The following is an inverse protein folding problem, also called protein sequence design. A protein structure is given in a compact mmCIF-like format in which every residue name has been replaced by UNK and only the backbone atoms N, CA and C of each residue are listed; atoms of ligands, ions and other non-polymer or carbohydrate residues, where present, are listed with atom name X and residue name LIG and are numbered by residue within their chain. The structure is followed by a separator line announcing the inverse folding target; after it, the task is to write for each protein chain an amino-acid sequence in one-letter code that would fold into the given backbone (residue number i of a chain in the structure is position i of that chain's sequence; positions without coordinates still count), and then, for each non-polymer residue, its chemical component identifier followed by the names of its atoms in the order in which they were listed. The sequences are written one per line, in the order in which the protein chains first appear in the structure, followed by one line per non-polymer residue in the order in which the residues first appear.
data_IF_056708758391
#
_entry.id   IF_056708758391
#
_cell.length_a   1.000
_cell.length_b   1.000
_cell.length_c   1.000
_cell.angle_alpha   90.00
_cell.angle_beta   90.00
_cell.angle_gamma   90.00
#
_symmetry.space_group_name_H-M   'P 1'
#
loop_
_entity.id
_entity.type
_entity.pdbx_description
1 polymer ?
#
# COMPACT_ATOMS: atom_id res chain seq x y z
N UNK A 1 -6.02 3.12 1.40
CA UNK A 1 -5.19 2.91 0.44
C UNK A 1 -4.21 1.60 0.75
N UNK A 2 -3.39 1.56 1.49
CA UNK A 2 -2.25 0.78 1.75
C UNK A 2 -2.18 -0.39 1.65
N UNK A 3 -3.48 -1.10 2.09
CA UNK A 3 -4.14 -2.41 1.70
C UNK A 3 -4.67 -2.76 1.03
N UNK A 4 -5.03 -1.84 -0.40
CA UNK A 4 -5.26 -1.77 -1.96
C UNK A 4 -3.65 -2.17 -2.42
N UNK A 5 -2.77 -1.63 -2.26
CA UNK A 5 -1.93 -0.83 -2.81
C UNK A 5 -0.87 -2.03 -3.57
N UNK A 6 -0.56 -3.12 -2.26
CA UNK A 6 0.60 -4.23 -3.16
C UNK A 6 -0.08 -5.41 -3.75
N UNK A 7 -0.19 -4.82 -5.17
CA UNK A 7 0.48 -5.95 -5.80
C UNK A 7 1.38 -5.55 -5.81
N UNK A 8 2.62 -6.92 -5.34
CA UNK A 8 4.03 -6.41 -5.63
C UNK A 8 4.24 -6.30 -7.10
N UNK A 9 4.72 -5.16 -7.19
CA UNK A 9 5.35 -4.80 -8.74
C UNK A 9 6.66 -4.76 -7.95
N UNK A 10 7.79 -5.38 -8.82
CA UNK A 10 9.38 -5.42 -8.03
C UNK A 10 9.66 -3.93 -8.36
N UNK A 11 10.64 -3.83 -7.11
CA UNK A 11 11.19 -3.02 -6.90
C UNK A 11 12.14 -2.89 -8.02
N UNK A 12 11.84 -1.80 -8.73
CA UNK A 12 13.24 -1.36 -9.82
C UNK A 12 13.25 0.30 -9.40
N UNK A 13 14.58 0.27 -8.25
CA UNK A 13 15.12 1.47 -8.60
C UNK A 13 15.61 2.31 -10.05
N UNK A 14 15.24 3.58 -9.79
CA UNK A 14 14.68 4.27 -11.39
C UNK A 14 16.22 5.01 -11.16
N UNK A 15 17.82 4.76 -11.72
CA UNK A 15 19.01 5.40 -11.56
C UNK A 15 18.75 6.56 -12.88
N UNK A 16 18.78 7.36 -12.70
CA UNK A 16 18.89 8.83 -13.70
C UNK A 16 20.42 8.61 -13.41
N UNK A 17 21.28 8.62 -14.93
CA UNK A 17 22.33 9.06 -14.46
C UNK A 17 22.76 10.11 -15.74
N UNK A 18 23.88 10.73 -15.49
CA UNK A 18 24.95 11.16 -16.52
C UNK A 18 26.38 10.94 -16.07
N UNK A 19 27.15 10.71 -17.46
CA UNK A 19 28.08 10.00 -17.06
C UNK A 19 29.81 11.01 -16.78
N UNK A 20 30.50 10.26 -16.05
CA UNK A 20 32.57 10.84 -16.64
C UNK A 20 33.24 9.87 -16.50
N UNK A 21 34.04 9.27 -17.03
CA UNK A 21 35.34 8.23 -17.42
C UNK A 21 36.23 8.17 -16.24
N UNK A 22 36.96 7.28 -15.86
CA UNK A 22 36.83 5.73 -16.83
C UNK A 22 37.87 5.17 -15.75
N UNK A 23 36.96 3.60 -15.53
CA UNK A 23 38.44 2.07 -15.70
C UNK A 23 37.79 1.13 -15.73
N UNK A 24 38.77 0.13 -16.65
CA UNK A 24 38.25 -1.19 -17.38
C UNK A 24 38.37 -2.32 -16.12
N UNK A 25 37.20 -2.89 -16.33
CA UNK A 25 37.72 -4.58 -16.22
C UNK A 25 37.02 -5.12 -14.87
N UNK A 26 35.64 -5.19 -15.13
CA UNK A 26 34.86 -6.55 -14.27
C UNK A 26 33.56 -6.55 -15.16
N UNK A 27 33.70 -8.06 -16.21
CA UNK A 27 32.55 -8.34 -16.65
C UNK A 27 30.95 -8.12 -15.88
N UNK A 28 30.10 -7.27 -16.50
CA UNK A 28 28.88 -7.35 -15.71
C UNK A 28 27.86 -8.28 -15.65
N UNK A 29 27.61 -8.74 -14.69
CA UNK A 29 26.48 -9.38 -14.16
C UNK A 29 25.69 -7.84 -14.23
N UNK A 30 24.74 -8.07 -15.07
CA UNK A 30 23.60 -7.20 -14.59
C UNK A 30 22.69 -7.70 -13.80
N UNK A 31 21.99 -7.09 -12.81
CA UNK A 31 21.68 -7.37 -11.22
C UNK A 31 20.17 -8.14 -12.64
N UNK A 32 19.85 -9.39 -12.73
CA UNK A 32 18.54 -10.34 -13.00
C UNK A 32 17.46 -9.46 -12.43
N UNK A 33 16.74 -9.03 -12.75
CA UNK A 33 15.56 -8.23 -12.38
C UNK A 33 15.03 -9.87 -11.14
N UNK A 34 14.78 -9.47 -10.07
CA UNK A 34 14.56 -10.73 -9.30
C UNK A 34 13.39 -11.19 -9.56
N UNK A 35 13.25 -12.72 -10.14
CA UNK A 35 11.71 -13.20 -10.56
C UNK A 35 10.80 -12.79 -9.44
N UNK A 36 9.66 -12.08 -9.92
CA UNK A 36 8.54 -12.23 -8.55
C UNK A 36 7.83 -13.39 -8.32
N UNK A 37 8.06 -13.71 -6.74
CA UNK A 37 7.32 -14.58 -6.38
C UNK A 37 6.23 -15.01 -6.97
N UNK A 38 5.33 -16.02 -7.54
CA UNK A 38 3.82 -16.77 -7.42
C UNK A 38 3.44 -16.32 -6.79
N UNK A 39 2.23 -15.60 -6.85
CA UNK A 39 0.89 -15.50 -6.23
C UNK A 39 0.39 -16.91 -5.34
N UNK A 40 -0.12 -17.28 -4.55
CA UNK A 40 -0.76 -18.43 -3.94
C UNK A 40 -2.13 -18.04 -4.76
N UNK A 41 -3.07 -19.40 -4.16
CA UNK A 41 -4.15 -19.54 -4.64
C UNK A 41 -5.73 -18.58 -4.21
N UNK A 42 -4.85 -18.57 -2.64
CA UNK A 42 -5.57 -17.27 -1.60
C UNK A 42 -5.75 -15.93 -2.22
N UNK A 43 -3.70 -15.32 -2.42
CA UNK A 43 -3.68 -14.16 -2.85
C UNK A 43 -4.47 -13.81 -4.37
N UNK A 44 -4.05 -14.98 -5.62
CA UNK A 44 -4.77 -14.73 -6.27
C UNK A 44 -6.43 -14.62 -6.03
N UNK A 45 -6.93 -15.06 -5.14
CA UNK A 45 -8.41 -14.74 -5.07
C UNK A 45 -8.35 -13.38 -4.19
N UNK A 46 -7.81 -13.09 -3.55
CA UNK A 46 -8.04 -12.06 -3.09
C UNK A 46 -7.55 -10.71 -3.99
N UNK A 47 -6.78 -10.67 -4.51
CA UNK A 47 -6.33 -9.51 -5.63
C UNK A 47 -7.47 -9.72 -6.68
N UNK A 48 -8.23 -10.76 -6.92
CA UNK A 48 -9.07 -10.71 -8.22
C UNK A 48 -10.52 -9.94 -7.28
N UNK A 49 -11.07 -10.36 -5.77
CA UNK A 49 -11.68 -9.56 -5.29
C UNK A 49 -11.41 -8.05 -5.10
N UNK A 50 -10.12 -7.73 -4.99
CA UNK A 50 -9.78 -5.85 -4.90
C UNK A 50 -10.16 -5.66 -6.46
N UNK A 51 -10.34 -6.23 -7.74
CA UNK A 51 -10.18 -5.29 -8.86
C UNK A 51 -11.16 -4.81 -9.00
N UNK A 52 -12.37 -4.79 -8.88
CA UNK A 52 -13.81 -3.75 -9.25
C UNK A 52 -13.75 -2.90 -8.24
N UNK A 53 -12.70 -2.63 -7.05
CA UNK A 53 -12.25 -1.26 -5.94
C UNK A 53 -11.20 -1.03 -7.08
N UNK A 54 -10.35 -1.31 -7.53
CA UNK A 54 -9.06 -0.75 -7.96
C UNK A 54 -9.47 -0.14 -9.52
N UNK A 55 -10.41 -0.55 -10.19
CA UNK A 55 -10.94 0.12 -11.49
C UNK A 55 -11.90 0.99 -11.33
N UNK A 56 -12.67 1.47 -10.22
CA UNK A 56 -13.30 2.55 -9.64
C UNK A 56 -12.42 3.67 -9.27
N UNK A 57 -11.28 3.37 -8.23
CA UNK A 57 -10.66 4.57 -7.67
C UNK A 57 -9.52 4.81 -9.04
N UNK A 58 -9.01 3.87 -10.25
CA UNK A 58 -8.49 4.89 -11.12
C UNK A 58 -9.49 5.08 -12.02
N UNK A 59 -10.66 5.08 -12.40
CA UNK A 59 -11.50 5.94 -13.01
C UNK A 59 -11.91 7.10 -12.41
N UNK A 60 -12.21 7.34 -11.26
CA UNK A 60 -11.87 8.47 -10.61
C UNK A 60 -10.90 9.36 -10.91
N UNK A 61 -9.46 8.75 -10.56
CA UNK A 61 -8.10 9.63 -10.35
C UNK A 61 -7.67 9.77 -12.09
N UNK A 62 -8.50 8.82 -13.15
CA UNK A 62 -8.25 9.46 -14.34
C UNK A 62 -9.14 10.30 -15.04
N UNK A 63 -10.56 10.38 -14.29
CA UNK A 63 -11.70 11.38 -15.18
C UNK A 63 -11.49 12.49 -14.20
N UNK A 64 -10.78 12.61 -12.65
CA UNK A 64 -11.19 13.96 -11.76
C UNK A 64 -12.27 13.97 -11.51
N UNK A 65 -13.37 13.13 -11.88
CA UNK A 65 -15.19 13.81 -11.68
C UNK A 65 -15.18 13.21 -10.14
N UNK A 66 -15.31 14.33 -9.69
CA UNK A 66 -16.06 14.76 -8.45
C UNK A 66 -17.33 14.07 -7.91
N UNK A 67 -17.93 13.60 -8.51
CA UNK A 67 -19.62 13.41 -8.88
C UNK A 67 -20.17 12.16 -9.16
N UNK A 68 -20.80 11.33 -8.37
CA UNK A 68 -21.35 10.12 -8.32
C UNK A 68 -20.89 9.17 -7.13
N UNK A 69 -20.93 7.60 -7.47
CA UNK A 69 -20.79 7.02 -6.18
C UNK A 69 -19.87 7.08 -5.33
N UNK A 70 -19.22 6.93 -4.50
CA UNK A 70 -17.89 6.41 -3.17
C UNK A 70 -17.57 5.01 -3.33
N UNK A 71 -16.50 5.01 -3.34
CA UNK A 71 -15.50 3.59 -2.93
C UNK A 71 -15.96 3.24 -1.88
N UNK A 72 -16.88 1.82 -1.66
CA UNK A 72 -16.90 0.69 -0.65
C UNK A 72 -16.42 -0.27 -0.82
N UNK A 73 -15.25 -0.88 -0.12
CA UNK A 73 -14.84 -2.37 -0.70
C UNK A 73 -14.14 -3.16 0.99
N UNK A 74 -14.41 -4.36 0.77
CA UNK A 74 -14.23 -5.21 1.64
C UNK A 74 -12.55 -5.76 1.24
N UNK A 75 -11.73 -5.40 1.59
CA UNK A 75 -10.54 -5.88 1.61
C UNK A 75 -9.72 -6.23 2.41
N UNK A 76 -9.37 -7.70 1.92
CA UNK A 76 -8.59 -8.90 2.42
C UNK A 76 -7.11 -8.83 1.63
N UNK A 77 -5.76 -8.78 2.30
CA UNK A 77 -4.56 -8.73 1.99
C UNK A 77 -3.80 -9.66 2.89
N UNK A 78 -3.09 -10.70 2.14
CA UNK A 78 -2.00 -11.21 2.81
C UNK A 78 -1.19 -10.30 2.46
N UNK A 79 -0.01 -10.19 3.78
CA UNK A 79 1.22 -9.43 3.33
C UNK A 79 2.44 -10.43 4.01
N UNK A 80 3.21 -10.84 3.05
CA UNK A 80 4.21 -12.07 3.17
C UNK A 80 4.89 -11.59 3.81
N UNK A 81 5.55 -12.11 5.37
CA UNK A 81 6.03 -11.72 6.58
C UNK A 81 7.72 -10.89 6.03
N UNK A 82 8.55 -11.42 4.85
CA UNK A 82 9.09 -11.35 3.89
C UNK A 82 9.27 -9.57 3.62
N UNK A 83 8.35 -9.19 2.98
CA UNK A 83 7.65 -8.05 2.49
C UNK A 83 7.67 -7.39 3.51
N UNK A 84 6.82 -7.50 4.56
CA UNK A 84 6.31 -6.81 5.81
C UNK A 84 7.87 -6.26 6.37
N UNK A 85 8.97 -7.68 6.48
CA UNK A 85 10.34 -6.68 7.18
C UNK A 85 11.37 -6.11 6.08
N UNK A 86 10.81 -6.26 4.75
CA UNK A 86 11.73 -5.24 4.02
C UNK A 86 10.85 -3.81 4.39
N UNK A 87 9.79 -3.56 4.02
CA UNK A 87 8.85 -2.57 4.24
C UNK A 87 9.52 -1.50 5.86
N UNK A 88 9.72 -2.30 6.75
CA UNK A 88 9.98 -1.79 8.00
C UNK A 88 11.76 -1.34 8.11
N UNK A 89 12.20 -1.70 6.85
CA UNK A 89 13.44 -1.25 6.64
C UNK A 89 14.39 -1.68 7.60
N UNK A 90 14.34 -2.75 8.50
CA UNK A 90 15.41 -3.26 9.80
C UNK A 90 15.21 -2.07 10.71
N UNK A 91 13.93 -1.33 10.68
CA UNK A 91 13.83 -0.08 11.99
C UNK A 91 12.89 -1.16 12.87
N UNK A 92 12.21 -1.97 12.71
CA UNK A 92 11.17 -2.64 13.59
C UNK A 92 11.31 -3.96 13.07
N UNK A 93 11.66 -5.29 14.13
CA UNK A 93 12.07 -6.62 13.75
C UNK A 93 10.38 -6.88 13.42
N UNK A 94 10.57 -8.06 12.16
CA UNK A 94 8.83 -8.91 12.42
C UNK A 94 9.32 -9.70 12.56
N UNK A 95 8.25 -10.40 13.65
CA UNK A 95 8.68 -11.63 14.90
C UNK A 95 7.49 -12.60 14.11
N UNK A 96 6.72 -12.18 13.48
CA UNK A 96 5.81 -13.64 12.51
C UNK A 96 6.11 -14.02 11.41
N UNK A 97 5.23 -14.68 10.90
CA UNK A 97 5.14 -15.10 9.20
C UNK A 97 4.16 -13.98 8.50
N UNK A 98 3.53 -14.52 7.37
CA UNK A 98 2.50 -13.68 7.30
C UNK A 98 1.56 -12.96 8.21
N UNK A 99 1.21 -11.71 7.38
CA UNK A 99 -0.20 -11.15 7.93
C UNK A 99 -1.35 -11.41 6.89
N UNK A 100 -2.21 -11.70 7.48
CA UNK A 100 -3.80 -11.94 6.65
C UNK A 100 -4.64 -10.65 7.26
N UNK A 101 -4.61 -9.28 6.94
CA UNK A 101 -5.26 -7.98 6.65
C UNK A 101 -6.46 -8.05 6.25
N UNK A 102 -7.65 -7.12 7.02
CA UNK A 102 -8.95 -7.53 6.77
C UNK A 102 -9.30 -5.91 7.02
N UNK A 103 -10.03 -4.95 6.26
CA UNK A 103 -10.51 -3.77 6.04
C UNK A 103 -11.76 -3.53 5.79
N UNK A 104 -12.56 -3.13 6.36
CA UNK A 104 -13.37 -2.12 5.33
C UNK A 104 -12.90 -0.84 4.49
N UNK A 105 -12.78 -0.45 3.86
CA UNK A 105 -11.91 0.70 3.00
C UNK A 105 -13.31 1.56 2.05
N UNK A 106 -13.20 2.64 2.77
CA UNK A 106 -14.14 3.77 2.34
C UNK A 106 -13.57 5.10 1.43
N UNK A 107 -13.26 5.33 0.78
CA UNK A 107 -12.89 6.31 0.25
C UNK A 107 -14.20 7.34 -0.50
N UNK A 108 -13.91 8.76 -0.21
CA UNK A 108 -14.97 9.32 -0.69
C UNK A 108 -14.54 10.11 -2.39
N UNK A 109 -15.18 10.00 -3.11
CA UNK A 109 -15.02 10.13 -4.42
C UNK A 109 -14.44 11.40 -4.65
N UNK A 110 -14.90 12.79 -4.44
CA UNK A 110 -14.81 13.99 -4.13
C UNK A 110 -13.23 14.15 -3.89
N UNK A 111 -13.19 13.94 -2.87
CA UNK A 111 -11.33 14.17 -2.28
C UNK A 111 -10.55 13.54 -3.31
N UNK A 112 -10.90 11.95 -3.65
CA UNK A 112 -9.65 11.52 -5.06
C UNK A 112 -9.87 12.18 -6.13
N UNK A 113 -10.92 13.04 -6.37
CA UNK A 113 -10.74 13.90 -7.64
C UNK A 113 -9.79 15.29 -7.37
N UNK A 114 -10.10 15.77 -5.98
CA UNK A 114 -9.01 17.47 -6.45
C UNK A 114 -7.98 16.85 -5.53
N UNK A 115 -7.56 15.87 -5.27
CA UNK A 115 -6.32 15.10 -5.28
C UNK A 115 -5.01 15.23 -6.43
N UNK A 116 -6.31 15.00 -7.26
CA UNK A 116 -5.52 14.79 -9.00
C UNK A 116 -5.75 15.79 -9.97
N UNK A 117 -6.95 16.81 -9.50
CA UNK A 117 -7.18 17.99 -10.13
C UNK A 117 -6.45 19.67 -9.54
N UNK A 118 -6.33 20.03 -8.07
CA UNK A 118 -5.78 20.64 -7.44
C UNK A 118 -4.31 20.64 -7.22
N UNK A 119 -3.75 21.74 -7.36
CA UNK A 119 -2.21 21.93 -7.06
C UNK A 119 -1.94 21.22 -5.72
N UNK A 120 -2.46 21.63 -5.23
CA UNK A 120 -1.96 20.44 -3.49
C UNK A 120 -3.70 20.57 -2.84
N UNK A 121 -3.86 19.35 -2.23
CA UNK A 121 -5.07 18.61 -1.62
C UNK A 121 -4.42 17.65 -0.76
N UNK A 122 -4.89 17.77 0.64
CA UNK A 122 -4.80 16.72 0.91
C UNK A 122 -6.34 15.75 1.95
N UNK A 123 -6.29 14.36 1.45
CA UNK A 123 -7.07 13.37 1.64
C UNK A 123 -6.83 12.71 3.16
N UNK A 124 -7.36 13.23 3.86
CA UNK A 124 -7.99 12.59 5.39
C UNK A 124 -8.78 11.69 5.13
N UNK A 125 -8.08 10.30 5.61
CA UNK A 125 -9.47 9.48 5.86
C UNK A 125 -10.03 9.25 7.06
N UNK A 126 -11.17 9.36 7.38
CA UNK A 126 -12.17 8.67 8.41
C UNK A 126 -11.20 7.98 9.29
N UNK A 127 -10.91 7.39 10.40
CA UNK A 127 -10.69 6.23 11.51
C UNK A 127 -11.94 4.96 11.20
N UNK A 128 -10.67 4.11 10.63
CA UNK A 128 -11.13 2.54 9.79
C UNK A 128 -10.50 1.72 10.69
N UNK A 129 -10.84 0.51 11.34
CA UNK A 129 -10.59 -0.48 12.14
C UNK A 129 -9.82 -1.46 10.83
N UNK A 130 -8.41 -2.09 11.08
CA UNK A 130 -7.79 -2.77 10.30
C UNK A 130 -7.64 -4.40 11.70
N UNK A 131 -8.65 -5.51 10.99
CA UNK A 131 -8.34 -6.52 11.81
C UNK A 131 -6.94 -7.40 11.22
N UNK A 132 -5.82 -8.03 11.49
CA UNK A 132 -4.82 -8.68 11.10
C UNK A 132 -4.94 -9.85 12.03
N UNK A 133 -4.65 -10.71 11.16
CA UNK A 133 -4.00 -12.00 11.63
C UNK A 133 -2.96 -12.20 11.57
N UNK A 134 -2.29 -12.61 12.62
CA UNK A 134 -0.55 -12.57 12.47
C UNK A 134 -0.09 -14.01 12.52
N UNK A 135 0.79 -14.64 11.23
CA UNK A 135 0.76 -16.27 11.29
C UNK A 135 1.64 -16.11 12.37
N UNK A 136 2.35 -17.65 13.06
CA UNK A 136 3.54 -18.03 14.13
C UNK A 136 4.53 -18.39 13.08
N UNK A 137 5.63 -18.04 13.11
CA UNK A 137 7.05 -18.68 12.15
C UNK A 137 6.96 -19.99 12.34
N UNK A 138 7.23 -20.46 14.08
CA UNK A 138 6.76 -22.00 14.22
C UNK A 138 5.34 -22.59 14.34
N UNK A 139 5.06 -23.10 15.53
CA UNK A 139 3.88 -24.34 15.46
C UNK A 139 2.86 -22.96 16.42
N UNK A 140 1.37 -22.53 16.26
CA UNK A 140 1.10 -22.16 16.86
C UNK A 140 -0.18 -21.28 16.23
N UNK A 141 -1.38 -21.51 17.35
CA UNK A 141 -2.71 -20.66 16.90
C UNK A 141 -2.46 -19.04 16.38
N UNK A 142 -2.45 -18.15 15.22
CA UNK A 142 -2.37 -16.76 14.79
C UNK A 142 -2.69 -16.21 15.63
N UNK A 143 -1.67 -14.95 16.02
CA UNK A 143 -2.49 -13.56 16.52
C UNK A 143 -3.35 -12.71 16.27
N UNK A 144 -4.49 -12.75 16.82
CA UNK A 144 -5.39 -11.29 16.31
C UNK A 144 -4.69 -10.35 16.51
N UNK A 145 -4.83 -9.28 15.96
CA UNK A 145 -4.72 -7.30 16.22
C UNK A 145 -5.63 -7.24 15.29
N UNK A 146 -6.24 -6.17 16.04
CA UNK A 146 -7.49 -5.00 15.69
C UNK A 146 -6.53 -3.92 16.06
N UNK A 147 -6.41 -2.85 14.81
CA UNK A 147 -5.59 -1.80 15.16
C UNK A 147 -6.44 -0.67 14.04
N UNK A 148 -6.74 0.70 15.14
CA UNK A 148 -7.39 1.79 14.14
C UNK A 148 -7.11 2.81 13.16
N UNK A 149 -6.78 3.07 12.51
CA UNK A 149 -5.82 4.01 11.29
C UNK A 149 -6.52 4.73 10.78
N UNK A 150 -6.49 6.47 10.94
CA UNK A 150 -7.00 7.68 10.46
C UNK A 150 -5.70 7.57 9.26
N UNK A 151 -5.57 7.46 8.06
CA UNK A 151 -4.58 7.96 7.24
C UNK A 151 -4.58 9.27 6.43
N UNK A 152 -3.52 10.09 6.71
CA UNK A 152 -3.85 11.53 6.02
C UNK A 152 -2.48 11.08 4.63
N UNK A 153 -3.07 11.54 3.52
CA UNK A 153 -2.43 11.73 2.68
C UNK A 153 -1.94 13.17 1.91
N UNK A 154 -0.72 13.57 1.64
CA UNK A 154 -0.74 15.17 1.12
C UNK A 154 -0.11 14.66 -0.55
N UNK A 155 -1.06 15.41 -1.21
CA UNK A 155 -1.15 15.45 -2.90
C UNK A 155 -0.21 16.94 -3.17
N UNK A 156 0.87 16.76 -4.38
CA UNK A 156 0.78 18.13 -4.85
C UNK A 156 0.94 17.09 -6.34
N UNK A 157 0.42 18.50 -7.44
CA UNK A 157 -0.15 18.17 -8.64
C UNK A 157 -0.07 16.65 -9.01
N UNK A 158 -1.05 15.90 -8.40
CA UNK A 158 -1.62 14.69 -8.69
C UNK A 158 -0.70 13.87 -8.17
N UNK A 159 0.49 14.02 -7.51
CA UNK A 159 1.40 13.05 -7.00
C UNK A 159 1.24 12.95 -5.29
N UNK A 160 1.41 11.92 -4.34
CA UNK A 160 1.10 11.71 -3.25
C UNK A 160 2.58 12.00 -3.43
N UNK A 161 2.73 13.51 -2.11
CA UNK A 161 4.00 13.81 -1.52
C UNK A 161 4.28 13.45 0.03
N UNK A 162 3.14 13.37 0.63
CA UNK A 162 3.55 13.06 2.06
C UNK A 162 2.58 12.30 2.40
N UNK A 163 2.50 11.64 3.50
CA UNK A 163 1.59 10.58 4.22
C UNK A 163 2.54 9.98 5.37
N UNK A 164 0.93 9.85 6.49
CA UNK A 164 0.47 9.44 7.39
C UNK A 164 -0.24 8.33 8.00
N UNK A 165 0.08 7.33 8.64
CA UNK A 165 -1.06 6.61 9.06
C UNK A 165 -2.12 6.51 10.10
N UNK A 166 -1.56 7.76 10.90
CA UNK A 166 -2.02 8.08 12.56
C UNK A 166 -2.90 6.89 12.89
N UNK A 167 -2.15 5.81 13.09
CA UNK A 167 -2.52 4.56 14.68
C UNK A 167 -3.00 5.04 15.68
N UNK A 168 -4.47 4.78 16.02
CA UNK A 168 -5.11 5.15 16.76
C UNK A 168 -5.10 3.72 17.92
N UNK A 169 -5.98 3.65 18.35
CA UNK A 169 -6.23 2.15 19.32
C UNK A 169 -5.70 0.91 18.74
N UNK A 170 -5.16 0.53 19.36
CA UNK A 170 -5.20 -1.26 19.43
C UNK A 170 -5.16 -1.95 20.22
N UNK A 171 -5.93 -3.16 19.70
CA UNK A 171 -6.20 -4.23 20.97
C UNK A 171 -5.23 -5.52 20.13
N UNK A 172 -4.56 -6.65 21.25
CA UNK A 172 -4.13 -7.73 20.61
C UNK A 172 -3.52 -8.67 21.87
N UNK A 173 -3.67 -9.77 21.98
CA UNK A 173 -3.72 -10.44 23.22
C UNK A 173 -2.11 -10.07 23.47
N UNK A 174 -1.87 -10.17 24.49
CA UNK A 174 -0.87 -9.94 25.93
C UNK A 174 0.64 -10.18 25.58
N UNK A 175 0.88 -11.03 24.90
CA UNK A 175 2.36 -11.67 24.32
C UNK A 175 2.53 -10.56 22.99
N UNK A 176 1.52 -9.93 22.14
CA UNK A 176 2.22 -9.36 21.19
C UNK A 176 1.38 -8.17 21.68
N UNK A 177 0.94 -7.56 22.33
CA UNK A 177 0.59 -6.32 22.59
C UNK A 177 1.51 -5.20 22.91
N UNK A 178 2.84 -5.98 23.49
CA UNK A 178 4.04 -4.56 23.34
C UNK A 178 4.74 -4.14 22.42
N UNK A 179 4.53 -5.15 21.93
CA UNK A 179 5.56 -4.91 20.05
C UNK A 179 4.46 -4.41 19.30
N UNK A 180 3.35 -4.31 19.15
CA UNK A 180 2.28 -3.79 18.04
C UNK A 180 2.10 -2.42 18.63
N UNK A 181 2.31 -2.32 20.10
CA UNK A 181 2.11 -0.64 20.57
C UNK A 181 3.29 0.31 20.24
N UNK A 182 4.05 -0.96 20.45
CA UNK A 182 5.99 0.28 20.05
C UNK A 182 5.99 0.68 19.00
N UNK A 183 5.63 -0.28 18.08
CA UNK A 183 5.43 0.05 17.10
C UNK A 183 4.65 1.31 15.94
N UNK A 184 3.12 0.83 16.77
CA UNK A 184 2.31 2.13 15.87
C UNK A 184 2.36 3.53 16.99
N UNK A 185 3.15 3.53 18.06
CA UNK A 185 3.52 4.50 19.02
C UNK A 185 4.94 4.84 18.27
N UNK A 186 6.16 4.78 17.38
CA UNK A 186 7.22 4.90 17.12
C UNK A 186 6.69 5.58 15.78
N UNK A 187 5.92 4.98 14.81
CA UNK A 187 5.59 5.29 13.70
C UNK A 187 4.89 6.56 13.88
N UNK A 188 3.65 6.59 14.84
CA UNK A 188 2.87 8.11 15.55
C UNK A 188 3.87 9.34 15.67
N UNK A 189 5.10 8.88 16.01
CA UNK A 189 6.12 9.76 16.38
C UNK A 189 7.15 10.02 15.26
N UNK A 190 7.55 8.79 14.50
CA UNK A 190 8.66 9.25 13.81
C UNK A 190 8.46 9.37 12.21
N UNK A 191 6.89 9.08 11.87
CA UNK A 191 6.24 8.69 10.44
C UNK A 191 7.22 7.75 9.97
N UNK A 192 7.69 6.74 10.16
CA UNK A 192 8.72 5.64 9.93
C UNK A 192 8.13 5.40 8.45
N UNK A 193 6.87 4.95 8.69
CA UNK A 193 6.12 4.12 7.08
C UNK A 193 5.73 4.87 6.21
N UNK A 194 5.43 6.41 6.64
CA UNK A 194 4.91 7.63 5.95
C UNK A 194 5.75 7.60 4.21
N UNK A 195 6.90 7.35 4.22
CA UNK A 195 7.70 7.34 2.54
C UNK A 195 6.95 6.17 2.29
N UNK A 196 7.01 4.73 2.30
CA UNK A 196 6.83 3.53 2.30
C UNK A 196 5.23 3.89 1.89
N UNK A 197 4.19 4.54 2.29
CA UNK A 197 3.04 4.77 2.12
C UNK A 197 2.93 5.26 0.47
N UNK A 198 3.73 6.97 0.00
CA UNK A 198 3.53 7.68 -0.43
C UNK A 198 4.46 7.06 -1.95
N UNK A 199 5.28 6.37 -1.69
CA UNK A 199 5.72 5.52 -2.65
C UNK A 199 4.51 4.59 -3.36
N UNK A 200 3.55 3.69 -2.54
CA UNK A 200 2.83 2.38 -2.65
C UNK A 200 1.71 3.78 -3.42
N UNK A 201 1.15 4.86 -2.28
CA UNK A 201 0.10 5.50 -3.31
C UNK A 201 0.23 6.04 -5.36
N UNK A 202 1.53 6.33 -4.77
CA UNK A 202 1.92 6.65 -6.21
C UNK A 202 2.52 5.48 -7.46
N UNK A 203 2.78 4.40 -7.02
CA UNK A 203 2.54 2.91 -7.62
C UNK A 203 1.21 3.25 -8.15
N UNK A 204 0.23 2.97 -6.95
CA UNK A 204 -0.93 2.56 -7.14
C UNK A 204 -1.66 3.36 -8.38
N UNK A 205 -1.41 5.11 -7.99
CA UNK A 205 -1.93 5.94 -9.00
C UNK A 205 -1.03 5.96 -10.55
N UNK A 206 -0.29 5.50 -10.49
CA UNK A 206 0.21 5.24 -12.11
C UNK A 206 0.15 4.18 -12.85
N UNK A 207 1.43 3.09 -11.85
CA UNK A 207 1.54 1.79 -12.49
C UNK A 207 0.43 0.81 -12.47
N UNK A 208 -0.29 0.43 -11.26
CA UNK A 208 -1.56 -0.44 -11.20
C UNK A 208 -2.91 0.06 -12.37
N UNK A 209 -3.07 1.66 -11.92
CA UNK A 209 -4.03 2.57 -12.60
C UNK A 209 -3.95 2.15 -13.89
N UNK A 210 -2.53 2.24 -14.78
CA UNK A 210 -2.01 1.65 -16.70
C UNK A 210 -2.62 0.70 -16.14
N UNK A 211 -2.06 -0.38 -15.76
CA UNK A 211 -2.63 -1.85 -15.81
C UNK A 211 -4.02 -2.34 -15.78
N UNK A 212 -4.96 -1.36 -15.80
CA UNK A 212 -6.21 -2.11 -15.86
C UNK A 212 -6.75 -0.47 -16.78
N UNK A 213 -6.05 0.41 -17.61
CA UNK A 213 -6.72 1.53 -17.82
C UNK A 213 -7.68 0.77 -19.68
N UNK A 214 -7.41 -0.34 -19.80
CA UNK A 214 -8.70 -0.80 -20.89
C UNK A 214 -9.90 -1.24 -20.20
N UNK A 215 -9.80 -1.36 -19.09
CA UNK A 215 -11.06 -1.74 -18.10
C UNK A 215 -11.93 -0.82 -17.61
N UNK A 216 -11.47 0.58 -17.81
CA UNK A 216 -12.08 1.93 -17.37
C UNK A 216 -13.21 2.35 -17.82
N UNK A 217 -14.96 2.28 -17.10
CA UNK A 217 -15.60 2.89 -17.73
C UNK A 217 -15.73 3.85 -18.68
N UNK A 218 -15.07 4.84 -18.64
CA UNK A 218 -14.68 6.06 -19.29
C UNK A 218 -13.68 5.68 -20.46
N UNK A 219 -13.26 4.74 -20.78
CA UNK A 219 -12.61 4.34 -21.56
C UNK A 219 -13.74 3.47 -23.19
N UNK A 220 -14.96 3.71 -22.45
CA UNK A 220 -15.82 2.61 -23.24
C UNK A 220 -16.54 3.93 -24.73
N UNK A 221 -16.46 3.52 -25.55
CA UNK A 221 -17.08 3.95 -26.33
C UNK A 221 -19.07 3.90 -26.32
N UNK A 222 -19.25 4.98 -26.00
CA UNK A 222 -21.01 5.27 -25.76
C UNK A 222 -21.76 4.47 -26.88
#
# INVERSE_FOLDING_TARGET
LALLIVDRAGFAAGETGTPAEANKAAAGATPTPAKEPELTPEEKAEKEARKACKIKICDILATKDATGDDVACDIVKTWRGEDIAKMLGGKIDWPWGNAVCQSKLELQRAPLAKAMSEASYVIAMPSQKVRCTLAQKDKGEPYVVEIAMAPKVTFKDGKASEATINWGEAQAPLLVYPLVYAATGLDNQTNVLGPEVVRMVNEFATKKCAGVKSELPSNKPN
#
